data_IF_033245904404
#
_entry.id   IF_033245904404
#
_cell.length_a   1.000
_cell.length_b   1.000
_cell.length_c   1.000
_cell.angle_alpha   90.00
_cell.angle_beta   90.00
_cell.angle_gamma   90.00
#
_symmetry.space_group_name_H-M   'P 1'
#
loop_
_entity.id
_entity.type
_entity.pdbx_description
1 polymer ?
#
# COMPACT_ATOMS: atom_id res chain seq x y z
N UNK A 1 16.78 -19.94 12.62
CA UNK A 1 15.89 -20.18 13.40
C UNK A 1 15.00 -21.06 12.76
N UNK A 2 15.10 -21.62 11.86
CA UNK A 2 14.26 -23.26 11.22
C UNK A 2 12.87 -22.40 10.62
N UNK A 3 12.34 -21.27 10.84
CA UNK A 3 11.08 -21.50 9.93
C UNK A 3 11.26 -20.85 8.34
N UNK A 4 12.52 -20.43 8.85
CA UNK A 4 12.62 -19.19 7.38
C UNK A 4 12.29 -18.38 7.39
N UNK A 5 12.47 -16.85 6.24
CA UNK A 5 12.71 -15.71 5.80
C UNK A 5 11.55 -15.25 4.62
N UNK A 6 10.57 -14.40 5.13
CA UNK A 6 9.80 -13.62 4.09
C UNK A 6 10.05 -11.99 4.30
N UNK A 7 9.90 -11.34 3.29
CA UNK A 7 10.15 -10.21 2.67
C UNK A 7 8.34 -9.36 3.47
N UNK A 8 8.61 -8.40 4.31
CA UNK A 8 7.97 -7.72 4.90
C UNK A 8 7.62 -6.14 4.83
N UNK A 9 7.11 -5.45 4.62
CA UNK A 9 6.48 -4.17 3.93
C UNK A 9 6.96 -3.61 5.39
N UNK A 10 7.73 -2.28 4.80
CA UNK A 10 8.11 -1.51 6.44
C UNK A 10 6.94 -0.21 6.69
N UNK A 11 6.19 -0.42 7.10
CA UNK A 11 5.29 0.41 7.58
C UNK A 11 5.28 1.73 8.91
N UNK A 12 6.54 1.60 9.06
CA UNK A 12 6.85 2.93 10.19
C UNK A 12 7.48 4.07 9.52
N UNK A 13 7.26 5.26 10.19
CA UNK A 13 7.68 5.88 9.67
C UNK A 13 8.64 6.61 10.77
N UNK A 14 9.68 7.72 10.90
CA UNK A 14 10.93 7.62 11.11
C UNK A 14 10.91 8.25 12.79
N UNK A 15 9.36 7.98 12.91
CA UNK A 15 9.29 8.78 14.41
C UNK A 15 9.55 7.88 15.24
N UNK A 16 9.23 6.59 15.36
CA UNK A 16 9.45 5.78 16.05
C UNK A 16 11.18 5.47 16.40
N UNK A 17 11.38 5.67 17.51
CA UNK A 17 13.40 5.50 17.63
C UNK A 17 13.39 3.98 18.15
N UNK A 18 12.49 3.84 19.30
CA UNK A 18 12.94 2.37 19.65
C UNK A 18 11.97 0.82 19.88
N UNK A 19 11.00 1.11 18.30
CA UNK A 19 10.56 -0.03 17.92
C UNK A 19 9.97 -0.30 16.45
N UNK A 20 10.31 -1.33 16.10
CA UNK A 20 9.65 -1.61 14.49
C UNK A 20 7.97 -2.08 15.17
N UNK A 21 7.12 -1.52 14.37
CA UNK A 21 5.73 -2.31 14.02
C UNK A 21 5.64 -2.75 12.34
N UNK A 22 5.65 -4.22 12.21
CA UNK A 22 5.05 -4.72 11.45
C UNK A 22 3.24 -5.30 11.57
N UNK A 23 3.01 -5.45 10.29
CA UNK A 23 1.68 -6.48 10.33
C UNK A 23 1.75 -6.77 8.99
N UNK A 24 1.33 -8.68 9.76
CA UNK A 24 1.71 -9.89 8.93
C UNK A 24 0.30 -10.15 8.86
N UNK A 25 -0.08 -10.48 7.62
CA UNK A 25 -0.86 -11.84 7.28
C UNK A 25 -0.99 -12.98 7.64
N UNK A 26 -1.14 -14.35 8.67
CA UNK A 26 -0.96 -15.24 8.71
C UNK A 26 -1.32 -16.14 7.38
N UNK A 27 -0.53 -16.36 6.72
CA UNK A 27 -1.13 -17.23 5.52
C UNK A 27 0.26 -18.76 5.06
N UNK A 28 1.44 -18.67 5.79
CA UNK A 28 2.04 -19.63 5.46
C UNK A 28 2.89 -19.75 6.83
N UNK A 29 3.90 -20.47 6.42
CA UNK A 29 4.92 -21.65 7.61
C UNK A 29 5.67 -20.23 8.30
N UNK A 30 6.52 -19.08 7.56
CA UNK A 30 6.70 -17.92 8.35
C UNK A 30 6.17 -17.43 8.79
N UNK A 31 5.17 -16.66 8.28
CA UNK A 31 3.61 -16.16 9.10
C UNK A 31 3.04 -16.52 10.27
N UNK A 32 2.96 -17.97 10.05
CA UNK A 32 2.39 -18.75 11.07
C UNK A 32 3.61 -18.67 12.63
N UNK A 33 5.01 -18.82 12.30
CA UNK A 33 5.76 -19.14 13.51
C UNK A 33 6.03 -17.84 13.84
N UNK A 34 5.73 -16.59 12.79
CA UNK A 34 5.80 -14.97 13.35
C UNK A 34 4.36 -14.87 14.58
N UNK A 35 3.08 -15.61 14.43
CA UNK A 35 2.29 -15.57 14.88
C UNK A 35 2.04 -15.87 15.96
N UNK A 36 2.84 -17.39 16.22
CA UNK A 36 3.46 -17.99 17.48
C UNK A 36 4.33 -17.28 18.58
N UNK A 37 5.57 -16.49 18.05
CA UNK A 37 6.49 -15.81 18.99
C UNK A 37 5.20 -14.71 20.11
N UNK A 38 5.97 -14.78 21.49
CA UNK A 38 5.24 -14.60 22.90
C UNK A 38 6.44 -12.97 23.31
N UNK A 39 5.81 -11.96 24.13
CA UNK A 39 6.60 -11.28 24.24
C UNK A 39 8.27 -11.51 24.89
N UNK A 40 8.88 -11.35 24.44
CA UNK A 40 10.38 -11.49 24.63
C UNK A 40 10.97 -12.28 23.76
N UNK A 41 10.39 -13.14 22.89
CA UNK A 41 11.27 -13.63 21.89
C UNK A 41 11.30 -13.11 20.90
N UNK A 42 12.48 -13.83 20.33
CA UNK A 42 13.86 -13.01 19.35
C UNK A 42 13.46 -13.14 18.03
N UNK A 43 13.65 -12.14 16.98
CA UNK A 43 13.33 -12.21 15.73
C UNK A 43 14.71 -11.49 14.97
N UNK A 44 14.55 -12.41 13.90
CA UNK A 44 16.09 -11.68 13.18
C UNK A 44 15.50 -10.85 11.86
N UNK A 45 16.19 -9.50 12.34
CA UNK A 45 15.54 -8.38 10.78
C UNK A 45 17.22 -7.99 9.82
N UNK A 46 16.75 -7.81 8.29
CA UNK A 46 17.32 -7.44 7.96
C UNK A 46 16.85 -6.96 6.59
N UNK A 47 17.60 -5.37 6.24
CA UNK A 47 17.32 -4.36 4.85
C UNK A 47 17.40 -3.20 5.84
N UNK A 48 16.85 -2.29 4.88
CA UNK A 48 16.12 -2.30 4.25
C UNK A 48 16.28 -2.35 2.96
N UNK A 49 15.68 -3.19 2.17
CA UNK A 49 15.25 -3.72 0.64
C UNK A 49 14.73 -2.75 -0.55
N UNK A 50 14.94 -2.64 -1.71
CA UNK A 50 14.46 -1.85 -2.30
C UNK A 50 14.19 -0.41 -2.55
N UNK A 51 12.80 0.29 -3.81
CA UNK A 51 12.83 1.65 -4.06
C UNK A 51 11.94 1.82 -2.94
N UNK A 52 11.91 3.07 -2.39
CA UNK A 52 10.69 3.23 -1.41
C UNK A 52 9.83 3.83 -2.43
N UNK A 53 7.90 4.26 -1.87
CA UNK A 53 7.36 5.38 -2.49
C UNK A 53 8.10 6.73 -2.45
N UNK A 54 7.99 7.54 -3.94
CA UNK A 54 9.07 8.70 -4.06
C UNK A 54 8.33 10.12 -3.44
N UNK A 55 8.44 10.17 -2.05
CA UNK A 55 7.14 11.07 -1.26
C UNK A 55 7.06 12.57 -1.99
N UNK A 56 8.78 13.09 -2.44
CA UNK A 56 8.89 14.34 -2.64
C UNK A 56 7.92 14.82 -4.49
N UNK A 57 7.98 13.55 -4.86
CA UNK A 57 7.27 13.95 -6.37
C UNK A 57 5.72 14.57 -6.14
N UNK A 58 4.94 13.64 -4.93
CA UNK A 58 4.00 13.51 -4.44
C UNK A 58 3.38 15.11 -3.82
N UNK A 59 4.38 15.34 -3.47
CA UNK A 59 4.04 17.27 -2.87
C UNK A 59 2.87 17.95 -3.83
N UNK A 60 2.84 19.24 -3.69
CA UNK A 60 1.79 19.86 -4.97
C UNK A 60 0.80 19.53 -5.24
N UNK A 61 0.19 18.12 -4.72
CA UNK A 61 -0.90 17.33 -5.67
C UNK A 61 -1.60 16.72 -4.51
N UNK A 62 -3.01 16.87 -5.09
CA UNK A 62 -3.99 16.08 -4.55
C UNK A 62 -3.51 14.23 -4.83
N UNK A 63 -3.67 13.42 -3.32
CA UNK A 63 -3.09 12.46 -2.87
C UNK A 63 -3.93 11.54 -2.92
N UNK A 64 -4.35 10.56 -3.68
CA UNK A 64 -5.20 9.27 -3.78
C UNK A 64 -4.73 8.26 -2.84
N UNK A 65 -4.92 7.44 -2.56
CA UNK A 65 -4.42 6.18 -1.51
C UNK A 65 -5.39 4.95 -1.48
N UNK A 66 -5.13 4.14 -2.67
CA UNK A 66 -6.12 2.68 -2.43
C UNK A 66 -5.39 1.35 -2.17
N UNK A 67 -6.15 1.02 -0.88
CA UNK A 67 -5.27 0.32 -0.19
C UNK A 67 -6.64 -0.93 0.02
N UNK A 68 -5.95 -2.33 -0.08
CA UNK A 68 -6.77 -3.43 0.00
C UNK A 68 -6.55 -4.22 1.00
N UNK A 69 -7.21 -4.77 2.38
CA UNK A 69 -6.82 -5.35 3.47
C UNK A 69 -5.73 -5.31 3.50
N UNK A 70 -4.27 -5.80 3.86
CA UNK A 70 -2.54 -5.94 4.24
C UNK A 70 -1.99 -4.82 3.01
N UNK A 71 -2.86 -4.71 1.80
CA UNK A 71 -2.43 -3.35 1.04
C UNK A 71 -2.20 -1.97 1.34
N UNK A 72 -2.69 -1.72 2.83
CA UNK A 72 -2.37 -0.53 3.92
C UNK A 72 -1.23 -0.54 4.07
N UNK A 73 -0.79 -1.54 4.69
CA UNK A 73 1.09 -1.59 5.35
C UNK A 73 1.68 -1.11 4.70
N UNK A 74 1.93 -1.74 3.52
CA UNK A 74 2.91 -0.41 2.81
C UNK A 74 3.08 0.92 2.68
N UNK A 75 2.01 1.48 2.67
CA UNK A 75 1.88 2.64 2.33
C UNK A 75 1.48 3.97 3.16
N UNK A 76 1.18 3.19 4.93
CA UNK A 76 1.04 3.49 6.18
C UNK A 76 2.50 5.15 6.25
N UNK A 77 3.36 4.25 6.09
CA UNK A 77 4.75 5.39 6.30
C UNK A 77 4.67 6.78 5.86
N UNK A 78 4.31 6.33 4.20
CA UNK A 78 3.58 7.72 3.30
C UNK A 78 3.12 8.47 4.00
N UNK A 79 1.63 7.63 4.23
CA UNK A 79 0.38 8.31 4.43
C UNK A 79 1.09 9.20 5.99
N UNK A 80 0.88 8.52 6.88
CA UNK A 80 1.16 9.40 8.76
C UNK A 80 2.26 10.58 7.81
N UNK A 81 3.73 10.47 7.03
CA UNK A 81 4.16 11.26 6.35
C UNK A 81 3.47 12.52 5.87
N UNK A 82 2.53 12.32 5.03
CA UNK A 82 2.00 13.10 4.20
C UNK A 82 0.78 13.88 5.22
N UNK A 83 0.04 13.10 5.92
CA UNK A 83 -1.01 13.97 6.78
C UNK A 83 0.17 14.55 7.54
N UNK A 84 0.96 14.35 8.51
CA UNK A 84 1.44 15.37 9.58
C UNK A 84 2.35 16.84 8.31
N UNK A 85 2.33 16.78 7.38
CA UNK A 85 2.59 17.61 6.34
C UNK A 85 1.71 17.79 5.52
N UNK A 86 0.42 17.68 5.79
CA UNK A 86 -0.60 18.21 5.16
C UNK A 86 -0.67 19.83 4.17
N UNK A 87 -0.28 20.47 4.65
CA UNK A 87 -0.07 21.75 3.92
C UNK A 87 1.06 21.60 2.53
N UNK A 88 1.59 20.63 2.48
CA UNK A 88 2.38 20.08 1.53
C UNK A 88 1.24 19.62 0.21
N UNK A 89 0.16 19.35 1.08
CA UNK A 89 -0.56 18.81 -0.71
C UNK A 89 -1.76 19.49 -0.53
N UNK A 90 -2.59 19.08 -1.81
CA UNK A 90 -4.12 18.95 -2.03
C UNK A 90 -4.73 18.32 -1.62
N UNK A 91 -6.08 17.97 -1.52
CA UNK A 91 -6.90 16.62 -1.00
C UNK A 91 -5.99 15.21 -0.60
N UNK A 92 -6.14 14.75 0.48
CA UNK A 92 -5.82 13.48 0.54
C UNK A 92 -6.77 12.58 0.51
N UNK A 93 -7.31 11.37 -0.27
CA UNK A 93 -8.19 10.32 -0.24
C UNK A 93 -7.90 9.45 0.04
N UNK A 94 -8.17 8.56 0.83
CA UNK A 94 -7.57 7.25 1.44
C UNK A 94 -8.59 6.57 1.16
N UNK A 95 -8.37 5.25 0.26
CA UNK A 95 -9.89 4.09 0.14
C UNK A 95 -9.61 2.88 0.59
N UNK A 96 -10.13 2.52 1.85
CA UNK A 96 -9.82 1.56 2.64
C UNK A 96 -10.79 0.48 2.19
N UNK A 97 -10.09 -0.86 1.55
CA UNK A 97 -11.25 -2.28 1.25
C UNK A 97 -10.52 -3.22 2.07
N UNK A 98 -12.11 -4.34 2.01
CA UNK A 98 -11.95 -5.47 2.49
C UNK A 98 -13.21 -6.47 2.36
N UNK A 99 -13.10 -7.48 3.16
CA UNK A 99 -14.20 -8.40 2.96
C UNK A 99 -15.24 -7.83 3.95
N UNK A 100 -14.28 -7.87 5.27
CA UNK A 100 -15.38 -7.33 6.22
C UNK A 100 -14.65 -5.98 7.05
N UNK A 101 -15.40 -5.59 7.99
CA UNK A 101 -14.85 -4.18 8.52
C UNK A 101 -14.06 -4.62 9.32
N UNK A 102 -14.04 -5.94 10.22
CA UNK A 102 -12.79 -6.68 10.72
C UNK A 102 -11.63 -6.75 10.20
N UNK A 103 -11.72 -7.21 8.90
CA UNK A 103 -10.43 -7.13 8.04
C UNK A 103 -10.15 -6.17 7.45
N UNK A 104 -10.53 -4.85 7.56
CA UNK A 104 -9.68 -3.41 7.80
C UNK A 104 -8.44 -3.35 8.39
N UNK A 105 -7.13 -2.93 7.90
CA UNK A 105 -5.96 -2.91 8.42
C UNK A 105 -6.17 -1.26 8.84
N UNK A 106 -5.21 -0.66 9.74
CA UNK A 106 -5.24 0.58 10.12
C UNK A 106 -6.82 1.08 11.13
N UNK A 107 -7.64 0.28 11.15
CA UNK A 107 -8.91 1.51 11.35
C UNK A 107 -8.74 2.19 12.48
N UNK A 108 -7.67 2.34 13.54
CA UNK A 108 -7.77 3.57 14.59
C UNK A 108 -7.05 4.31 13.77
N UNK A 109 -5.89 4.44 13.01
CA UNK A 109 -5.14 5.31 12.17
C UNK A 109 -6.23 5.99 11.10
N UNK A 110 -7.21 4.93 10.19
CA UNK A 110 -8.04 5.71 9.43
C UNK A 110 -9.22 6.75 10.06
N UNK A 111 -9.32 6.10 11.21
CA UNK A 111 -10.45 7.31 12.32
C UNK A 111 -10.00 8.67 12.59
N UNK A 112 -8.78 8.37 13.24
CA UNK A 112 -7.72 9.72 13.21
C UNK A 112 -7.56 10.54 12.18
N UNK A 113 -7.13 9.52 11.15
CA UNK A 113 -6.79 10.72 9.46
C UNK A 113 -8.13 11.42 8.90
N UNK A 114 -9.11 10.82 9.28
CA UNK A 114 -10.48 11.22 8.82
C UNK A 114 -10.96 13.10 9.48
N UNK A 115 -10.37 12.52 10.47
CA UNK A 115 -10.73 14.17 11.92
C UNK A 115 -9.83 15.19 11.51
N UNK A 116 -9.12 14.93 10.63
CA UNK A 116 -7.46 15.91 9.68
C UNK A 116 -8.26 16.98 8.79
N UNK A 117 -8.43 18.34 8.61
CA UNK A 117 -8.96 18.72 7.16
C UNK A 117 -8.38 18.64 6.63
N UNK A 118 -9.26 18.29 5.02
CA UNK A 118 -8.97 17.99 3.69
C UNK A 118 -8.21 16.50 3.53
N UNK A 119 -8.18 15.73 4.30
CA UNK A 119 -8.26 13.95 4.93
C UNK A 119 -9.40 13.66 4.45
N UNK A 120 -9.95 12.83 3.56
CA UNK A 120 -11.13 11.99 3.68
C UNK A 120 -10.95 10.48 3.56
N UNK A 121 -11.63 10.21 3.96
CA UNK A 121 -11.99 8.28 4.02
C UNK A 121 -12.84 7.59 3.92
N UNK A 122 -12.81 6.61 2.80
CA UNK A 122 -13.85 5.81 1.75
C UNK A 122 -13.75 4.78 2.31
N UNK A 123 -14.74 3.61 2.40
CA UNK A 123 -15.03 2.57 3.08
C UNK A 123 -15.79 1.82 1.75
N UNK A 124 -15.05 0.50 1.75
CA UNK A 124 -15.36 -0.21 0.69
C UNK A 124 -15.44 -1.68 0.90
N UNK A 125 -16.90 -2.79 1.08
CA UNK A 125 -16.66 -3.39 1.52
C UNK A 125 -17.47 -4.72 0.97
N UNK A 126 -17.21 -6.07 0.99
CA UNK A 126 -17.86 -7.32 0.28
C UNK A 126 -19.19 -7.39 1.41
N UNK A 127 -19.64 -6.77 2.33
CA UNK A 127 -20.43 -7.54 4.05
C UNK A 127 -20.67 -6.06 4.34
N UNK A 128 -22.08 -5.90 4.52
CA UNK A 128 -22.53 -4.82 5.11
C UNK A 128 -22.17 -4.45 6.69
N UNK A 129 -22.12 -3.41 7.18
CA UNK A 129 -21.60 -3.20 8.82
C UNK A 129 -22.20 -2.28 8.90
N UNK A 130 -22.33 -2.25 10.16
CA UNK A 130 -23.27 -0.86 11.48
C UNK A 130 -22.07 0.35 12.26
N UNK A 131 -21.25 -0.47 11.70
CA UNK A 131 -19.72 0.26 12.62
C UNK A 131 -18.71 1.51 11.10
N UNK A 132 -19.20 1.99 10.12
CA UNK A 132 -19.15 2.90 9.43
C UNK A 132 -19.55 2.68 8.06
N UNK A 133 -20.25 3.73 7.60
CA UNK A 133 -20.78 4.15 6.70
C UNK A 133 -19.62 3.62 5.39
N UNK A 134 -20.06 2.62 4.68
CA UNK A 134 -19.32 1.94 3.66
C UNK A 134 -19.93 1.57 2.59
N UNK A 135 -19.76 1.75 0.70
CA UNK A 135 -20.19 1.29 0.10
C UNK A 135 -19.82 0.06 -0.14
N UNK A 136 -20.95 -0.62 -0.08
CA UNK A 136 -20.89 -1.82 -0.61
C UNK A 136 -20.80 -2.47 -1.93
N UNK A 137 -19.34 -2.90 -2.57
CA UNK A 137 -19.61 -3.40 -3.76
C UNK A 137 -17.75 -2.51 -3.94
N UNK A 138 -17.40 -2.62 -5.12
CA UNK A 138 -16.22 -2.82 -5.55
C UNK A 138 -15.61 -1.15 -5.51
N UNK A 139 -14.50 -1.00 -4.75
CA UNK A 139 -13.66 0.31 -4.43
C UNK A 139 -13.60 1.43 -5.97
N UNK A 140 -13.83 0.82 -6.67
CA UNK A 140 -13.81 1.55 -8.39
C UNK A 140 -15.14 2.50 -8.53
N UNK A 141 -15.83 2.17 -8.02
CA UNK A 141 -17.28 2.50 -7.98
C UNK A 141 -17.39 3.62 -7.24
N UNK A 142 -16.54 4.17 -6.65
CA UNK A 142 -16.63 5.97 -5.93
C UNK A 142 -15.16 6.22 -6.21
N UNK A 143 -14.21 6.12 -7.22
CA UNK A 143 -13.58 7.13 -7.87
C UNK A 143 -14.44 8.28 -8.58
N UNK A 144 -15.25 8.02 -9.32
CA UNK A 144 -16.25 9.50 -10.16
C UNK A 144 -16.55 9.85 -8.95
N UNK A 145 -17.27 9.91 -7.70
CA UNK A 145 -17.43 10.63 -7.09
C UNK A 145 -16.86 11.53 -5.74
N UNK A 146 -15.36 11.13 -5.90
CA UNK A 146 -14.22 11.86 -4.99
C UNK A 146 -14.23 13.10 -5.78
N UNK A 147 -14.31 13.96 -6.77
CA UNK A 147 -14.27 15.02 -6.99
C UNK A 147 -12.84 15.72 -7.42
N UNK A 148 -11.85 14.50 -7.01
CA UNK A 148 -10.40 15.61 -7.61
C UNK A 148 -10.02 15.49 -8.42
N UNK A 149 -9.20 16.84 -9.00
CA UNK A 149 -8.40 16.95 -10.53
C UNK A 149 -7.40 16.06 -10.51
N UNK A 150 -7.99 14.93 -11.62
CA UNK A 150 -7.63 13.83 -11.71
C UNK A 150 -5.93 14.24 -12.80
N UNK A 151 -5.86 15.46 -12.90
CA UNK A 151 -4.59 15.69 -14.06
C UNK A 151 -3.76 15.87 -13.06
N UNK A 152 -3.99 16.81 -11.63
CA UNK A 152 -3.31 16.86 -10.50
C UNK A 152 -3.46 16.23 -9.73
N UNK A 153 -3.48 14.73 -9.81
CA UNK A 153 -3.61 13.96 -8.72
C UNK A 153 -2.72 12.51 -8.38
N UNK A 154 -1.50 12.17 -7.65
CA UNK A 154 -0.86 11.03 -7.47
C UNK A 154 -1.84 10.29 -6.73
N UNK A 155 -1.43 8.80 -7.39
CA UNK A 155 -2.29 7.85 -6.56
C UNK A 155 -1.25 6.61 -6.13
N UNK A 156 -1.53 5.77 -5.21
CA UNK A 156 -0.84 4.61 -4.83
C UNK A 156 -1.68 3.94 -4.78
N UNK A 157 -1.44 2.94 -5.49
CA UNK A 157 -2.24 1.87 -5.20
C UNK A 157 -1.64 0.60 -4.58
N UNK A 158 -2.32 -0.58 -3.60
CA UNK A 158 -1.65 -1.65 -3.14
C UNK A 158 -2.73 -2.44 -3.03
N UNK A 159 -2.23 -3.37 -3.97
CA UNK A 159 -3.52 -4.22 -3.71
C UNK A 159 -2.81 -5.21 -4.57
N UNK A 160 -3.90 -6.86 -4.64
CA UNK A 160 -3.42 -7.73 -6.18
C UNK A 160 -3.36 -7.27 -7.31
N UNK A 161 -2.54 -7.73 -8.13
CA UNK A 161 -1.94 -7.10 -8.90
C UNK A 161 -3.02 -7.12 -9.97
N UNK A 162 -4.29 -7.95 -9.99
CA UNK A 162 -5.88 -7.73 -10.70
C UNK A 162 -6.42 -6.97 -10.54
N UNK A 163 -6.02 -6.05 -9.24
CA UNK A 163 -6.93 -5.18 -8.57
C UNK A 163 -6.56 -3.39 -9.07
N UNK A 164 -5.21 -3.93 -9.17
CA UNK A 164 -4.01 -2.82 -8.94
C UNK A 164 -4.28 -2.20 -10.83
N UNK A 165 -4.68 -3.14 -11.53
CA UNK A 165 -5.05 -3.57 -13.16
C UNK A 165 -6.72 -2.83 -13.07
N UNK A 166 -7.55 -2.97 -12.60
CA UNK A 166 -8.71 -2.62 -12.49
C UNK A 166 -8.93 -0.99 -12.31
N UNK A 167 -8.15 -0.65 -10.94
CA UNK A 167 -8.32 0.34 -10.30
C UNK A 167 -7.43 1.58 -11.65
N UNK A 168 -6.11 1.13 -11.92
CA UNK A 168 -5.17 2.27 -12.71
C UNK A 168 -6.33 2.81 -13.90
N UNK A 169 -7.18 1.20 -14.48
CA UNK A 169 -7.78 1.52 -15.97
C UNK A 169 -8.50 2.83 -15.83
N UNK A 170 -9.05 2.46 -14.59
CA UNK A 170 -10.42 3.26 -14.40
C UNK A 170 -9.63 4.60 -14.04
N UNK A 171 -8.97 5.23 -13.57
CA UNK A 171 -8.08 6.25 -13.15
C UNK A 171 -7.68 6.62 -14.53
N UNK A 172 -7.34 5.88 -15.06
CA UNK A 172 -6.96 6.87 -16.53
C UNK A 172 -7.92 7.01 -17.69
N UNK A 173 -9.37 6.69 -17.41
CA UNK A 173 -10.44 6.98 -17.93
C UNK A 173 -10.68 8.24 -17.16
N UNK A 174 -10.78 8.24 -16.20
CA UNK A 174 -10.95 9.55 -15.28
C UNK A 174 -9.91 10.60 -15.79
N UNK A 175 -8.61 10.50 -16.68
CA UNK A 175 -8.00 11.48 -16.94
C UNK A 175 -6.70 12.01 -16.31
N UNK A 176 -6.22 10.38 -14.94
CA UNK A 176 -5.17 10.28 -14.81
C UNK A 176 -4.02 9.50 -15.93
N UNK A 177 -2.46 10.19 -15.89
CA UNK A 177 -1.34 9.85 -16.36
C UNK A 177 -0.90 8.15 -15.67
N UNK A 178 -0.28 7.38 -16.41
CA UNK A 178 -0.04 5.98 -16.00
C UNK A 178 1.09 5.86 -15.34
N UNK A 179 2.03 7.64 -15.50
CA UNK A 179 3.21 7.57 -14.56
C UNK A 179 2.75 8.52 -13.43
N UNK A 180 1.28 9.22 -12.98
CA UNK A 180 1.22 9.57 -12.15
C UNK A 180 0.25 8.83 -10.79
N UNK A 181 0.29 7.23 -11.02
CA UNK A 181 0.05 6.07 -10.56
C UNK A 181 1.20 5.45 -10.10
N UNK A 182 1.21 5.11 -8.66
CA UNK A 182 2.30 4.24 -8.18
C UNK A 182 1.46 3.22 -7.35
N UNK A 183 2.55 1.68 -7.57
CA UNK A 183 2.15 0.34 -7.11
C UNK A 183 3.29 -0.29 -6.33
N UNK A 184 3.11 -1.19 -5.48
CA UNK A 184 4.19 -1.96 -5.31
C UNK A 184 3.52 -3.28 -5.53
N UNK A 185 4.50 -4.10 -5.59
CA UNK A 185 4.23 -5.39 -6.45
C UNK A 185 5.00 -6.15 -5.45
N UNK A 186 4.68 -7.26 -5.12
CA UNK A 186 4.83 -8.59 -3.85
C UNK A 186 5.65 -9.61 -4.76
N UNK A 187 6.58 -9.74 -4.86
CA UNK A 187 7.51 -11.11 -5.28
C UNK A 187 8.11 -11.51 -4.01
N UNK A 188 8.37 -12.85 -4.02
CA UNK A 188 9.24 -13.60 -2.84
C UNK A 188 10.36 -13.68 -3.57
N UNK A 189 10.77 -12.98 -2.58
CA UNK A 189 12.39 -12.91 -2.24
C UNK A 189 12.99 -13.18 -1.12
N UNK A 190 14.55 -13.66 -1.64
CA UNK A 190 15.27 -14.43 -1.06
C UNK A 190 16.57 -13.66 -0.28
N UNK A 191 17.80 -13.40 -1.42
CA UNK A 191 18.65 -12.70 -1.46
C UNK A 191 18.26 -11.15 -0.60
N UNK A 192 17.57 -10.15 -1.70
CA UNK A 192 17.09 -8.68 -1.00
C UNK A 192 18.37 -8.00 -1.95
N UNK A 193 19.15 -8.61 -2.50
CA UNK A 193 20.46 -7.87 -3.03
C UNK A 193 20.59 -7.80 -4.53
N UNK A 194 19.44 -8.35 -5.26
CA UNK A 194 19.72 -8.16 -6.83
C UNK A 194 20.77 -9.52 -6.91
N UNK A 195 21.00 -10.62 -6.47
CA UNK A 195 22.19 -11.67 -7.09
C UNK A 195 21.27 -12.90 -6.87
N UNK A 196 20.63 -13.65 -6.44
CA UNK A 196 19.92 -15.10 -6.52
C UNK A 196 18.77 -15.23 -7.44
N UNK A 197 18.03 -14.18 -8.34
CA UNK A 197 17.31 -14.22 -9.51
C UNK A 197 15.74 -14.29 -9.05
N UNK A 198 15.77 -14.57 -7.27
CA UNK A 198 14.15 -15.50 -7.26
C UNK A 198 12.89 -14.47 -7.34
N UNK A 199 13.25 -12.76 -6.82
CA UNK A 199 12.17 -12.03 -6.80
C UNK A 199 12.79 -11.28 -8.25
N UNK A 200 13.25 -11.74 -9.75
CA UNK A 200 13.81 -11.11 -10.97
C UNK A 200 11.37 -11.40 -11.70
N UNK A 201 11.45 -9.83 -12.01
CA UNK A 201 10.02 -9.97 -12.72
C UNK A 201 10.96 -9.38 -14.48
N UNK A 202 10.43 -10.05 -15.30
CA UNK A 202 10.87 -9.74 -16.57
C UNK A 202 12.82 -9.14 -16.33
N UNK A 203 12.81 -8.02 -16.91
CA UNK A 203 14.40 -7.35 -16.23
C UNK A 203 14.68 -6.98 -15.10
N UNK A 204 13.38 -6.73 -13.93
CA UNK A 204 13.87 -6.15 -12.93
C UNK A 204 13.69 -6.91 -11.65
N UNK A 205 14.64 -6.84 -11.14
CA UNK A 205 14.61 -7.33 -9.15
C UNK A 205 13.84 -6.47 -8.44
N UNK A 206 12.96 -7.16 -8.07
CA UNK A 206 11.96 -6.64 -6.86
C UNK A 206 12.87 -5.75 -5.83
N UNK A 207 13.72 -6.65 -5.01
CA UNK A 207 14.65 -6.38 -3.97
C UNK A 207 15.43 -5.03 -3.93
N UNK A 208 15.95 -4.66 -5.57
CA UNK A 208 16.94 -3.77 -6.06
C UNK A 208 15.88 -2.72 -6.75
N UNK A 209 15.12 -2.68 -8.21
CA UNK A 209 14.86 -1.67 -9.13
C UNK A 209 13.30 -1.46 -8.38
N UNK A 210 12.58 -2.42 -7.52
CA UNK A 210 11.50 -2.39 -7.04
C UNK A 210 11.79 -2.19 -5.38
N UNK A 211 10.24 -2.41 -4.91
CA UNK A 211 8.64 -3.37 -5.22
C UNK A 211 7.74 -1.76 -5.97
N UNK A 212 8.71 -0.66 -5.75
CA UNK A 212 7.84 0.31 -6.19
C UNK A 212 8.10 0.83 -7.36
N UNK A 213 7.10 0.55 -8.37
CA UNK A 213 6.65 0.98 -9.74
C UNK A 213 5.69 1.91 -10.41
N UNK A 214 6.03 2.76 -10.84
CA UNK A 214 4.79 4.04 -11.51
C UNK A 214 3.77 2.63 -12.96
N UNK A 215 2.68 3.02 -12.66
CA UNK A 215 2.05 1.98 -13.59
C UNK A 215 2.21 1.47 -15.18
N UNK A 216 3.20 2.90 -15.66
CA UNK A 216 3.67 3.03 -16.92
C UNK A 216 4.94 2.07 -17.03
N UNK A 217 5.55 2.06 -15.89
CA UNK A 217 6.57 0.96 -16.20
C UNK A 217 6.20 -0.43 -15.48
N UNK A 218 5.06 -0.15 -14.88
CA UNK A 218 4.14 -1.95 -14.77
C UNK A 218 3.83 -2.29 -16.04
N UNK A 219 3.65 -1.35 -16.60
CA UNK A 219 2.73 -2.12 -18.32
C UNK A 219 3.86 -2.67 -19.26
N UNK A 220 5.15 -2.52 -18.75
CA UNK A 220 6.33 -2.97 -19.90
C UNK A 220 6.73 -4.52 -19.12
N UNK A 221 6.03 -4.52 -17.65
CA UNK A 221 6.67 -5.76 -17.13
C UNK A 221 5.89 -7.15 -18.00
N UNK A 222 6.32 -8.10 -17.51
CA UNK A 222 5.38 -9.62 -18.15
C UNK A 222 4.06 -9.19 -17.59
N UNK A 223 2.88 -10.03 -18.42
CA UNK A 223 1.66 -9.79 -18.42
C UNK A 223 1.11 -10.20 -17.14
N UNK A 224 1.17 -11.04 -16.66
CA UNK A 224 0.89 -12.10 -15.31
C UNK A 224 1.08 -10.92 -14.31
N UNK A 225 2.49 -9.83 -14.59
CA UNK A 225 2.49 -8.53 -13.02
C UNK A 225 1.60 -7.49 -13.58
#
# INVERSE_FOLDING_TARGET
>A
FGAGEIAISVPFSDRVKDAFTFYVKKVGKVTTAMHNLKVGDMMGLRGPFGVPLPYETLKGRDLLVVGSGVGHAPVRATLVRAIENKPDFGRIAIMASATTYDGLLLKDDLREWAKVPGVEVHYSLSKPTDQVDAHIGYINDLLPGLGLDWKNTSAIICASARRIKAVARDLMQLGMKPSDIYTALETNMHCGIGKCGHCKVGSHYMCVDGPVFTYEEMLQLPPEF
#
